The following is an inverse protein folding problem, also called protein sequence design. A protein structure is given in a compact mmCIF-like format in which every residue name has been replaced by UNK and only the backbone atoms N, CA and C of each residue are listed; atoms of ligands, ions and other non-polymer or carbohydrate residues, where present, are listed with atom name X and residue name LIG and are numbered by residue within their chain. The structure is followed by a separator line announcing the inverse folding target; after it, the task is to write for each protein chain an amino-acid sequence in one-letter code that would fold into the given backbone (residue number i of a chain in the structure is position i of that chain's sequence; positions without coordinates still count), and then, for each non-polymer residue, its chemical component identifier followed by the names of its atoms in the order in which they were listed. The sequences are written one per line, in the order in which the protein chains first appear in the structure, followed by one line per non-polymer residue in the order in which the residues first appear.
data_IF_572016990288
#
_entry.id   IF_572016990288
#
_cell.length_a   1.000
_cell.length_b   1.000
_cell.length_c   1.000
_cell.angle_alpha   90.00
_cell.angle_beta   90.00
_cell.angle_gamma   90.00
#
_symmetry.space_group_name_H-M   'P 1'
#
loop_
_entity.id
_entity.type
_entity.pdbx_description
1 polymer ?
#
# COMPACT_ATOMS: atom_id res chain seq x y z
N UNK A 1 -14.02 9.48 -3.98
CA UNK A 1 -13.09 9.78 -3.10
C UNK A 1 -12.59 10.78 -1.86
N UNK A 2 -12.61 11.17 -0.91
CA UNK A 2 -12.14 11.84 0.06
C UNK A 2 -11.16 12.25 -0.40
N UNK A 3 -11.00 13.39 -0.59
CA UNK A 3 -9.48 14.40 -0.54
C UNK A 3 -8.48 14.01 0.08
N UNK A 4 -7.27 13.66 0.03
CA UNK A 4 -6.33 13.46 0.96
C UNK A 4 -5.52 13.98 1.93
N UNK A 5 -5.60 13.37 2.99
CA UNK A 5 -5.33 14.75 4.19
C UNK A 5 -3.67 14.46 4.32
N UNK A 6 -2.57 15.60 4.68
CA UNK A 6 -1.62 15.88 5.19
C UNK A 6 -1.72 15.67 6.72
N UNK A 7 -1.35 14.40 7.35
CA UNK A 7 -0.73 13.98 8.92
C UNK A 7 0.26 14.93 8.70
N UNK A 8 -0.05 15.89 9.58
CA UNK A 8 1.69 16.94 10.01
C UNK A 8 2.07 16.49 11.95
N UNK A 9 2.79 16.23 12.36
CA UNK A 9 3.59 15.22 13.54
C UNK A 9 4.64 16.30 13.63
N UNK A 10 4.39 17.37 14.53
CA UNK A 10 5.66 18.03 14.53
C UNK A 10 5.55 18.82 16.36
N UNK A 11 6.38 18.29 17.60
CA UNK A 11 6.28 18.82 18.46
C UNK A 11 6.52 20.46 19.03
N UNK A 12 7.08 21.23 17.70
CA UNK A 12 7.01 22.25 18.15
C UNK A 12 5.85 22.79 17.97
N UNK A 13 5.11 23.66 18.43
CA UNK A 13 3.59 24.35 18.44
C UNK A 13 3.60 25.10 17.25
N UNK A 14 4.78 26.65 17.03
CA UNK A 14 5.40 27.55 16.34
C UNK A 14 5.43 27.05 14.43
N UNK A 15 5.77 25.94 14.79
CA UNK A 15 6.31 25.13 13.60
C UNK A 15 5.13 24.59 13.06
N UNK A 16 4.65 23.55 13.66
CA UNK A 16 3.40 22.93 13.67
C UNK A 16 1.66 24.07 13.05
N UNK A 17 1.68 24.99 13.81
CA UNK A 17 0.91 25.33 13.26
C UNK A 17 0.93 26.16 11.88
N UNK A 18 2.03 26.90 11.81
CA UNK A 18 2.54 27.64 11.03
C UNK A 18 2.72 26.91 9.43
N UNK A 19 3.23 25.75 9.57
CA UNK A 19 3.04 24.80 8.30
C UNK A 19 1.58 24.42 7.97
N UNK A 20 0.76 23.81 8.84
CA UNK A 20 -0.69 23.82 8.50
C UNK A 20 -1.70 24.52 8.02
N UNK A 21 -1.34 26.40 8.75
CA UNK A 21 -1.54 27.27 7.94
C UNK A 21 -1.33 27.25 6.58
N UNK A 22 -0.22 27.33 6.07
CA UNK A 22 0.50 27.46 5.10
C UNK A 22 -0.42 26.48 3.82
N UNK A 23 -0.04 25.22 4.66
CA UNK A 23 -0.50 24.00 3.91
C UNK A 23 -2.06 24.06 3.16
N UNK A 24 -3.12 24.35 4.48
CA UNK A 24 -4.40 25.05 4.05
C UNK A 24 -4.57 25.89 3.00
N UNK A 25 -4.13 27.11 3.50
CA UNK A 25 -3.63 28.01 2.32
C UNK A 25 -3.90 27.53 0.91
N UNK A 26 -3.00 26.56 0.28
CA UNK A 26 -3.14 26.20 -0.51
C UNK A 26 -3.90 25.17 -1.09
N UNK A 27 -5.03 24.01 -0.15
CA UNK A 27 -6.03 23.67 -0.29
C UNK A 27 -5.52 22.44 0.20
N UNK A 28 -5.16 22.08 0.99
CA UNK A 28 -4.53 20.72 1.21
C UNK A 28 -5.45 20.59 2.69
N UNK A 29 -6.77 19.38 2.78
CA UNK A 29 -6.92 19.00 4.21
C UNK A 29 -5.75 18.64 5.15
N UNK A 30 -5.24 19.13 6.64
CA UNK A 30 -4.83 19.02 7.15
C UNK A 30 -4.73 18.39 8.24
N UNK A 31 -4.35 17.62 9.41
CA UNK A 31 -4.64 17.30 10.66
C UNK A 31 -3.31 17.40 11.09
N UNK A 32 -3.28 18.21 12.51
CA UNK A 32 -2.13 18.27 13.15
C UNK A 32 -1.65 17.51 15.06
N UNK A 33 -0.85 17.11 14.87
CA UNK A 33 -0.63 16.01 15.84
C UNK A 33 0.48 16.81 16.59
N UNK A 34 1.07 16.91 18.32
CA UNK A 34 1.54 17.26 18.88
C UNK A 34 2.73 16.06 19.22
N UNK A 35 2.81 14.69 18.79
CA UNK A 35 3.41 13.95 18.86
C UNK A 35 3.02 12.49 18.42
N UNK A 36 4.07 11.07 18.09
CA UNK A 36 3.93 10.24 17.05
C UNK A 36 2.93 9.87 18.24
N UNK A 37 2.75 9.56 19.69
CA UNK A 37 1.69 8.77 20.26
C UNK A 37 0.19 9.68 20.17
N UNK A 38 0.04 10.81 19.75
CA UNK A 38 -1.07 11.96 19.78
C UNK A 38 -1.61 11.11 18.45
N UNK A 39 -0.83 10.76 17.23
CA UNK A 39 -0.67 10.81 15.74
C UNK A 39 -1.26 9.32 16.04
N UNK A 40 -0.64 7.96 16.16
CA UNK A 40 -1.04 6.98 16.74
C UNK A 40 -2.87 6.24 17.46
N UNK A 41 -2.99 7.32 17.94
CA UNK A 41 -3.78 7.16 18.83
C UNK A 41 -5.31 7.66 17.86
N UNK A 42 -4.69 8.41 17.24
CA UNK A 42 -5.95 8.90 16.40
C UNK A 42 -6.51 8.53 15.23
N UNK A 43 -5.14 8.00 14.46
CA UNK A 43 -5.07 7.52 13.36
C UNK A 43 -5.78 6.45 12.71
N UNK A 44 -6.63 6.51 11.32
CA UNK A 44 -8.00 5.57 11.40
C UNK A 44 -7.58 4.56 9.91
N UNK A 45 -6.10 4.88 9.41
CA UNK A 45 -6.18 4.35 8.43
C UNK A 45 -6.54 5.00 7.08
N UNK A 46 -6.76 6.45 7.29
CA UNK A 46 -7.08 7.70 6.00
C UNK A 46 -6.30 7.74 5.43
N UNK A 47 -6.85 7.99 3.87
CA UNK A 47 -5.85 8.26 2.68
C UNK A 47 -5.20 9.73 2.88
N UNK A 48 -3.54 9.71 2.67
CA UNK A 48 -2.53 10.73 2.48
C UNK A 48 -1.58 10.74 2.76
N UNK A 49 -0.86 11.59 3.77
CA UNK A 49 0.69 11.13 4.01
C UNK A 49 1.15 11.73 5.32
N UNK A 50 2.29 11.44 5.90
CA UNK A 50 2.58 12.10 6.67
C UNK A 50 3.81 12.74 6.88
N UNK A 51 3.81 14.20 7.36
CA UNK A 51 4.43 15.03 7.13
C UNK A 51 5.36 15.17 9.22
N UNK A 52 6.42 14.67 8.88
CA UNK A 52 6.83 13.94 10.55
C UNK A 52 8.17 14.92 10.78
N UNK A 53 8.08 15.38 12.08
CA UNK A 53 9.09 16.02 12.37
C UNK A 53 10.33 14.99 12.71
N UNK A 54 11.50 14.70 12.73
CA UNK A 54 12.58 13.46 12.77
C UNK A 54 12.74 13.93 14.34
N UNK A 55 13.08 14.82 14.96
CA UNK A 55 13.76 15.86 16.41
C UNK A 55 12.47 15.59 17.42
N UNK A 56 11.80 14.52 17.27
CA UNK A 56 10.39 14.83 18.54
C UNK A 56 11.07 13.89 20.10
N UNK A 57 10.63 14.18 21.10
CA UNK A 57 10.60 13.96 21.90
C UNK A 57 10.01 12.65 22.42
N UNK A 58 10.49 11.24 22.89
CA UNK A 58 9.67 9.90 23.61
C UNK A 58 9.68 8.74 22.28
N UNK A 59 9.36 8.89 21.10
CA UNK A 59 9.42 8.64 19.98
C UNK A 59 9.89 9.45 18.95
N UNK A 60 10.74 9.24 18.77
CA UNK A 60 11.24 10.17 17.07
C UNK A 60 10.99 9.53 15.70
N UNK A 61 11.01 10.09 15.13
CA UNK A 61 10.87 10.37 13.66
C UNK A 61 11.20 8.67 13.47
N UNK A 62 12.05 8.27 13.31
CA UNK A 62 12.69 7.13 12.76
C UNK A 62 11.77 5.60 13.50
N UNK A 63 11.82 6.12 15.19
CA UNK A 63 11.11 5.05 15.69
C UNK A 63 9.78 4.90 15.48
N UNK A 64 8.73 6.09 15.10
CA UNK A 64 7.55 6.08 14.79
C UNK A 64 7.38 5.19 12.77
N UNK A 65 8.43 5.80 12.34
CA UNK A 65 8.65 4.61 10.86
C UNK A 65 8.52 3.00 11.30
N UNK A 66 9.87 3.10 12.29
CA UNK A 66 9.74 1.82 12.61
C UNK A 66 8.63 1.04 13.08
N UNK A 67 7.79 1.32 14.07
CA UNK A 67 7.02 0.88 14.27
C UNK A 67 5.52 0.70 13.37
N UNK A 68 5.77 2.11 12.55
CA UNK A 68 4.37 2.13 10.99
C UNK A 68 4.99 0.67 10.35
N UNK A 69 5.86 0.31 10.42
CA UNK A 69 6.45 -0.60 9.31
C UNK A 69 6.21 -2.21 9.93
N UNK A 70 6.01 -2.29 11.12
CA UNK A 70 5.97 -3.57 11.70
C UNK A 70 4.43 -3.37 12.11
N UNK A 71 3.22 -2.39 11.85
CA UNK A 71 1.92 -2.47 12.39
C UNK A 71 1.50 -2.86 10.81
N UNK A 72 2.37 -2.55 9.58
CA UNK A 72 1.84 -2.57 8.15
C UNK A 72 1.06 -1.76 7.65
N UNK A 73 1.52 -0.07 8.54
CA UNK A 73 0.33 0.84 8.17
C UNK A 73 1.21 1.62 6.69
N UNK A 74 0.90 1.77 5.76
CA UNK A 74 1.44 2.30 4.51
C UNK A 74 1.29 3.58 4.14
N UNK A 75 0.92 4.42 5.20
CA UNK A 75 0.73 5.53 4.74
C UNK A 75 2.22 5.98 4.30
N UNK A 76 2.92 7.13 3.09
CA UNK A 76 3.81 7.39 3.01
C UNK A 76 4.24 8.55 3.92
N UNK A 77 5.87 8.58 4.14
CA UNK A 77 6.31 9.48 4.96
C UNK A 77 7.16 10.72 4.73
N UNK A 78 6.89 11.93 4.91
CA UNK A 78 8.32 12.61 4.38
C UNK A 78 8.47 12.91 5.73
N UNK A 79 9.96 13.42 5.81
CA UNK A 79 10.42 13.89 7.03
C UNK A 79 11.16 15.33 6.70
N UNK A 80 10.81 15.97 7.69
CA UNK A 80 11.35 17.26 7.88
C UNK A 80 12.20 17.22 9.15
N UNK A 81 13.30 17.81 9.29
CA UNK A 81 14.28 18.22 10.36
C UNK A 81 14.85 19.39 10.59
N UNK A 82 15.30 20.22 11.80
CA UNK A 82 16.10 20.95 11.68
C UNK A 82 17.39 20.68 12.19
N UNK A 83 18.08 19.34 12.32
CA UNK A 83 19.38 18.89 13.28
C UNK A 83 19.37 17.18 12.51
N UNK A 84 18.67 17.33 11.00
CA UNK A 84 19.08 15.63 10.66
C UNK A 84 21.05 15.47 9.43
N UNK A 85 21.69 14.73 9.77
CA UNK A 85 22.93 14.49 9.03
C UNK A 85 22.59 13.28 8.42
N UNK A 86 23.47 13.13 7.49
CA UNK A 86 23.70 12.56 6.21
C UNK A 86 23.35 11.02 6.39
N UNK A 87 23.41 10.76 8.07
CA UNK A 87 22.98 9.17 8.39
C UNK A 87 21.43 9.24 8.48
N UNK A 88 21.19 9.89 9.01
CA UNK A 88 20.02 9.90 9.65
C UNK A 88 18.39 9.91 8.24
N UNK A 89 19.26 10.95 7.06
CA UNK A 89 18.44 10.90 5.78
C UNK A 89 18.60 9.71 4.67
N UNK A 90 19.90 8.69 4.88
CA UNK A 90 20.10 7.74 4.58
C UNK A 90 19.42 6.82 5.14
N UNK A 91 19.05 6.47 6.57
CA UNK A 91 18.45 5.97 7.20
C UNK A 91 16.64 5.83 6.98
N UNK A 92 16.32 6.78 6.97
CA UNK A 92 14.60 6.86 6.79
C UNK A 92 14.58 6.75 5.43
N UNK A 93 15.02 7.24 4.32
CA UNK A 93 14.93 6.61 3.00
C UNK A 93 15.11 5.13 2.66
N UNK A 94 15.61 4.47 3.26
CA UNK A 94 16.36 2.75 3.33
C UNK A 94 15.09 2.11 3.66
N UNK A 95 14.41 2.97 4.91
CA UNK A 95 13.18 2.45 5.60
C UNK A 95 11.98 2.88 4.96
N UNK A 96 11.87 3.45 3.66
CA UNK A 96 10.92 3.88 2.62
C UNK A 96 10.23 5.40 2.82
N UNK A 97 10.97 6.26 3.38
CA UNK A 97 10.49 7.58 3.45
C UNK A 97 10.56 7.93 1.70
N UNK A 98 9.22 8.56 1.47
CA UNK A 98 9.17 9.35 0.35
C UNK A 98 10.32 10.15 0.12
N UNK A 99 10.61 10.69 0.87
CA UNK A 99 11.88 12.53 0.70
C UNK A 99 12.09 12.43 2.49
N UNK A 100 13.04 13.67 2.15
CA UNK A 100 13.70 14.05 3.39
C UNK A 100 14.25 15.43 3.50
N UNK A 101 13.49 16.41 4.50
CA UNK A 101 13.57 17.76 3.97
C UNK A 101 14.07 18.60 5.01
N UNK A 102 15.06 19.03 5.10
CA UNK A 102 16.18 19.93 5.70
C UNK A 102 15.49 21.28 6.26
N UNK A 103 15.31 21.81 7.45
CA UNK A 103 14.80 22.93 7.65
C UNK A 103 16.07 24.04 7.78
N UNK A 104 16.11 25.39 7.29
CA UNK A 104 14.77 26.00 6.35
C UNK A 104 14.74 25.08 4.94
N UNK A 105 13.50 24.90 4.57
CA UNK A 105 12.96 24.47 3.24
C UNK A 105 12.37 25.09 2.46
N UNK A 106 12.12 25.54 1.40
CA UNK A 106 11.15 26.25 0.49
C UNK A 106 9.55 25.41 0.86
N UNK A 107 8.95 26.09 0.86
CA UNK A 107 7.56 25.31 0.72
C UNK A 107 6.77 24.78 -0.46
N UNK A 108 7.73 25.31 -1.65
CA UNK A 108 7.90 24.22 -3.03
C UNK A 108 8.00 23.35 -3.16
N UNK A 109 8.69 22.79 -2.13
CA UNK A 109 9.56 21.37 -2.13
C UNK A 109 8.54 20.61 -1.44
N UNK A 110 8.41 21.38 -0.02
CA UNK A 110 7.67 20.38 0.80
C UNK A 110 6.31 19.80 -0.42
N UNK A 111 5.36 20.66 -0.84
CA UNK A 111 4.68 20.57 -1.74
C UNK A 111 4.66 19.73 -2.96
N UNK A 112 5.64 19.84 -3.75
CA UNK A 112 5.73 18.11 -4.52
C UNK A 112 5.98 17.45 -3.58
N UNK A 113 6.90 16.95 -2.39
CA UNK A 113 7.20 16.17 -1.84
C UNK A 113 5.75 15.42 -1.24
N UNK A 114 4.34 16.00 -1.10
CA UNK A 114 3.33 15.72 -0.77
C UNK A 114 2.42 15.24 -1.81
N UNK A 115 2.68 15.97 -3.31
CA UNK A 115 2.44 15.25 -4.03
C UNK A 115 2.58 13.94 -4.17
N UNK A 116 3.94 13.55 -4.66
CA UNK A 116 4.50 12.41 -4.96
C UNK A 116 3.82 11.27 -3.38
N UNK A 117 3.99 11.65 -2.92
CA UNK A 117 3.82 10.97 -1.69
C UNK A 117 1.62 10.60 -1.78
N UNK A 118 1.31 11.55 -2.17
CA UNK A 118 -0.36 11.02 -2.60
C UNK A 118 -0.74 10.49 -3.36
N UNK A 119 0.20 10.39 -4.47
CA UNK A 119 0.32 9.76 -5.72
C UNK A 119 0.83 8.16 -5.06
N UNK A 120 1.64 7.88 -4.53
CA UNK A 120 2.18 6.60 -3.85
C UNK A 120 1.42 5.95 -3.14
N UNK A 121 0.93 6.89 -2.11
CA UNK A 121 -0.89 6.36 -1.57
C UNK A 121 -1.48 5.91 -1.85
N UNK A 122 -2.06 6.32 -3.40
CA UNK A 122 -3.50 5.98 -3.76
C UNK A 122 -2.89 4.47 -5.15
N UNK A 123 -1.45 4.99 -5.45
CA UNK A 123 -1.27 3.55 -6.20
C UNK A 123 -0.99 1.87 -5.16
N UNK A 124 -0.49 2.33 -3.76
CA UNK A 124 -0.86 1.36 -2.99
C UNK A 124 -1.90 0.79 -2.79
N UNK A 125 -3.22 1.69 -1.97
CA UNK A 125 -4.58 1.67 -2.01
C UNK A 125 -5.38 0.79 -3.13
N UNK A 126 -4.59 0.96 -4.11
CA UNK A 126 -5.49 0.62 -5.43
C UNK A 126 -5.15 -0.97 -5.80
N UNK A 127 -3.57 -1.16 -5.56
CA UNK A 127 -2.90 -2.73 -5.54
C UNK A 127 -3.78 -3.46 -4.55
N UNK A 128 -3.93 -2.91 -3.14
CA UNK A 128 -4.46 -3.54 -1.82
C UNK A 128 -5.77 -4.05 -2.57
N UNK A 129 -6.42 -2.97 -2.94
CA UNK A 129 -7.88 -2.95 -3.39
C UNK A 129 -8.01 -4.26 -4.52
N UNK A 130 -7.49 -4.77 -5.14
CA UNK A 130 -7.29 -4.94 -6.19
C UNK A 130 -7.06 -6.26 -6.05
N UNK A 131 -6.02 -6.64 -5.06
CA UNK A 131 -5.30 -7.46 -4.61
C UNK A 131 -6.59 -8.41 -3.80
N UNK A 132 -7.28 -7.82 -3.16
CA UNK A 132 -8.59 -8.25 -1.75
C UNK A 132 -9.69 -8.99 -2.86
N UNK A 133 -9.51 -7.94 -3.75
CA UNK A 133 -10.78 -8.52 -4.55
C UNK A 133 -10.79 -9.38 -5.58
N UNK A 134 -9.17 -9.74 -5.99
CA UNK A 134 -8.85 -10.97 -6.63
C UNK A 134 -8.99 -12.17 -5.71
N UNK A 135 -8.47 -11.94 -4.21
CA UNK A 135 -8.06 -13.05 -3.42
C UNK A 135 -9.88 -13.58 -2.99
N UNK A 136 -10.53 -12.42 -2.86
CA UNK A 136 -12.33 -13.09 -2.74
C UNK A 136 -12.61 -13.67 -3.77
N UNK A 137 -12.40 -13.25 -5.42
CA UNK A 137 -12.65 -14.47 -6.49
C UNK A 137 -11.98 -15.86 -5.52
N UNK A 138 -10.99 -15.80 -5.84
CA UNK A 138 -10.40 -17.50 -5.61
C UNK A 138 -10.85 -18.16 -4.41
N UNK A 139 -10.93 -17.20 -3.24
CA UNK A 139 -11.93 -17.44 -1.97
C UNK A 139 -13.48 -18.76 -2.34
N UNK A 140 -13.94 -18.04 -3.17
CA UNK A 140 -15.28 -18.84 -4.24
C UNK A 140 -14.83 -20.35 -4.44
N UNK A 141 -13.78 -20.50 -5.10
CA UNK A 141 -13.45 -22.35 -5.45
C UNK A 141 -13.58 -22.68 -4.10
N UNK A 142 -14.40 -23.95 -4.83
CA UNK A 142 -14.14 -25.52 -4.38
C UNK A 142 -13.03 -25.88 -4.22
N UNK A 143 -12.39 -26.92 -3.23
CA UNK A 143 -11.24 -27.51 -3.28
C UNK A 143 -10.90 -27.93 -4.66
N UNK A 144 -11.71 -28.57 -5.13
CA UNK A 144 -11.42 -29.28 -6.65
C UNK A 144 -11.09 -28.00 -8.04
N UNK A 145 -12.18 -27.33 -7.58
CA UNK A 145 -11.45 -26.45 -8.91
C UNK A 145 -10.41 -25.38 -8.33
N UNK A 146 -9.82 -25.21 -7.13
CA UNK A 146 -9.07 -24.79 -6.49
C UNK A 146 -7.62 -25.53 -7.17
N UNK A 147 -7.75 -26.88 -6.95
CA UNK A 147 -6.94 -28.16 -7.25
C UNK A 147 -6.49 -27.67 -9.19
N UNK A 148 -7.42 -27.43 -9.75
CA UNK A 148 -7.64 -27.97 -11.13
C UNK A 148 -6.73 -26.10 -11.39
N UNK A 149 -7.55 -25.20 -10.86
CA UNK A 149 -7.08 -23.91 -11.46
C UNK A 149 -5.45 -23.46 -11.22
N UNK A 150 -4.93 -24.21 -9.70
CA UNK A 150 -3.62 -24.74 -9.22
C UNK A 150 -2.73 -24.76 -10.25
N UNK A 151 -3.17 -26.09 -11.20
CA UNK A 151 -2.42 -26.79 -11.94
C UNK A 151 -2.89 -26.02 -13.18
N UNK A 152 -3.30 -25.43 -13.93
CA UNK A 152 -3.49 -24.86 -14.59
C UNK A 152 -2.61 -23.21 -14.62
N UNK A 153 -2.49 -22.87 -13.66
CA UNK A 153 -1.29 -21.41 -13.41
C UNK A 153 -0.08 -22.31 -13.40
N UNK A 154 0.62 -23.40 -12.98
CA UNK A 154 1.71 -23.90 -13.13
C UNK A 154 2.27 -24.45 -14.17
N UNK A 155 1.17 -25.18 -15.24
CA UNK A 155 1.78 -25.49 -16.25
C UNK A 155 0.87 -24.80 -17.62
N UNK A 156 0.72 -23.30 -17.62
CA UNK A 156 0.00 -22.70 -18.69
C UNK A 156 0.29 -23.49 -19.88
N UNK A 157 1.20 -23.34 -20.51
CA UNK A 157 1.63 -24.27 -21.62
C UNK A 157 0.57 -25.65 -21.77
N UNK A 158 0.55 -26.26 -20.45
CA UNK A 158 0.18 -27.70 -20.54
C UNK A 158 -1.50 -27.82 -20.20
N UNK A 159 -2.43 -26.59 -20.41
CA UNK A 159 -3.86 -26.47 -19.99
C UNK A 159 -5.11 -27.58 -20.16
N UNK A 160 -4.86 -28.35 -21.55
CA UNK A 160 -5.22 -29.73 -22.12
C UNK A 160 -6.41 -30.49 -21.67
N UNK A 161 -7.04 -30.75 -21.16
CA UNK A 161 -8.03 -31.39 -20.53
C UNK A 161 -7.82 -32.56 -20.29
N UNK A 162 -7.37 -33.37 -21.24
CA UNK A 162 -7.09 -35.01 -21.25
C UNK A 162 -5.72 -34.68 -20.02
N UNK A 163 -4.34 -33.90 -20.67
CA UNK A 163 -3.66 -33.59 -19.64
C UNK A 163 -4.02 -33.37 -17.68
N UNK A 164 -4.88 -32.44 -17.87
CA UNK A 164 -5.41 -31.94 -16.08
C UNK A 164 -6.07 -33.10 -16.04
N UNK A 165 -6.94 -33.96 -17.12
CA UNK A 165 -7.23 -35.08 -15.60
C UNK A 165 -6.75 -36.26 -15.81
N UNK A 166 -5.43 -36.36 -16.62
CA UNK A 166 -4.30 -37.05 -16.21
C UNK A 166 -3.81 -37.27 -15.20
N UNK A 167 -3.24 -36.28 -14.26
CA UNK A 167 -2.77 -35.51 -13.28
C UNK A 167 -3.41 -35.83 -12.51
N UNK A 168 -4.79 -35.42 -12.31
CA UNK A 168 -5.83 -35.07 -11.19
C UNK A 168 -6.21 -36.10 -10.91
N UNK A 169 -6.58 -37.32 -11.67
CA UNK A 169 -7.44 -38.17 -11.97
C UNK A 169 -9.09 -38.30 -12.01
N UNK A 170 -8.92 -37.81 -13.10
CA UNK A 170 -10.64 -37.44 -13.61
C UNK A 170 -10.55 -37.33 -15.01
N UNK A 171 -12.37 -37.48 -15.28
CA UNK A 171 -12.06 -37.53 -16.62
C UNK A 171 -11.83 -36.47 -17.12
N UNK A 172 -11.75 -35.98 -18.65
CA UNK A 172 -11.01 -34.68 -19.45
C UNK A 172 -12.64 -34.17 -19.57
N UNK A 173 -13.73 -34.51 -19.57
CA UNK A 173 -15.38 -34.19 -19.23
C UNK A 173 -15.40 -33.66 -17.92
N UNK A 174 -14.93 -34.13 -17.03
CA UNK A 174 -14.92 -33.07 -15.75
C UNK A 174 -14.20 -32.11 -15.05
N UNK A 175 -13.21 -32.57 -16.27
CA UNK A 175 -12.09 -30.93 -15.97
C UNK A 175 -12.87 -29.76 -17.02
N UNK A 176 -13.34 -30.44 -17.91
CA UNK A 176 -13.96 -28.89 -18.87
C UNK A 176 -15.11 -28.61 -18.03
N UNK A 177 -15.65 -29.26 -17.20
CA UNK A 177 -17.23 -28.82 -16.67
C UNK A 177 -16.60 -27.76 -15.32
N UNK A 178 -15.13 -28.13 -14.54
CA UNK A 178 -14.88 -27.74 -13.72
C UNK A 178 -14.13 -26.06 -14.41
N UNK A 179 -13.24 -26.26 -15.69
CA UNK A 179 -12.74 -24.69 -16.06
C UNK A 179 -13.75 -23.78 -15.80
N UNK A 180 -14.88 -24.56 -16.67
CA UNK A 180 -16.16 -23.19 -16.93
C UNK A 180 -16.52 -22.58 -15.62
N UNK A 181 -16.88 -23.40 -14.68
CA UNK A 181 -17.30 -22.99 -13.72
C UNK A 181 -16.49 -21.57 -12.57
N UNK A 182 -14.51 -22.14 -13.17
CA UNK A 182 -13.47 -21.46 -12.52
C UNK A 182 -13.43 -20.21 -13.38
N UNK A 183 -13.66 -20.30 -14.32
CA UNK A 183 -13.74 -18.88 -15.61
C UNK A 183 -14.82 -18.29 -14.94
N UNK A 184 -16.01 -18.69 -14.84
CA UNK A 184 -17.03 -18.02 -14.27
C UNK A 184 -17.14 -17.29 -12.91
N UNK A 185 -16.66 -18.27 -11.74
CA UNK A 185 -16.57 -17.66 -10.60
C UNK A 185 -15.15 -16.76 -10.63
N UNK A 186 -14.01 -16.73 -10.95
CA UNK A 186 -13.33 -15.59 -11.15
C UNK A 186 -13.44 -14.43 -12.00
N UNK A 187 -14.12 -14.49 -12.83
CA UNK A 187 -15.07 -13.69 -13.63
C UNK A 187 -13.87 -13.28 -14.67
N UNK A 188 -13.56 -14.14 -15.35
CA UNK A 188 -12.17 -14.14 -16.30
C UNK A 188 -12.53 -14.92 -17.20
N UNK A 189 -12.28 -14.56 -18.82
CA UNK A 189 -12.39 -15.10 -20.17
C UNK A 189 -11.17 -16.36 -20.37
N UNK A 190 -10.23 -16.72 -19.92
CA UNK A 190 -9.63 -17.30 -20.31
C UNK A 190 -7.86 -18.12 -19.01
N UNK A 191 -7.24 -18.58 -19.93
CA UNK A 191 -6.17 -19.22 -18.48
C UNK A 191 -4.70 -17.99 -18.23
N UNK A 192 -5.02 -17.60 -19.79
CA UNK A 192 -3.94 -16.37 -19.32
C UNK A 192 -4.72 -14.95 -18.34
N UNK A 193 -5.70 -14.88 -18.33
CA UNK A 193 -6.44 -14.06 -17.38
C UNK A 193 -5.63 -14.68 -15.83
N UNK A 194 -6.16 -15.57 -15.75
CA UNK A 194 -6.08 -16.79 -14.52
C UNK A 194 -4.33 -16.53 -13.92
N UNK A 195 -3.51 -16.62 -14.84
CA UNK A 195 -2.10 -16.28 -14.34
C UNK A 195 -2.34 -14.93 -14.00
N UNK A 196 -2.69 -13.76 -14.90
CA UNK A 196 -2.41 -12.48 -14.63
C UNK A 196 -3.02 -12.20 -13.32
N UNK A 197 -4.33 -12.63 -12.79
CA UNK A 197 -4.94 -12.66 -11.83
C UNK A 197 -4.11 -13.20 -10.67
N UNK A 198 -3.43 -14.28 -10.55
CA UNK A 198 -2.94 -15.31 -9.72
C UNK A 198 -1.85 -14.64 -9.12
N UNK A 199 -1.15 -13.65 -10.20
CA UNK A 199 0.16 -12.51 -9.83
C UNK A 199 -0.19 -11.41 -8.89
N UNK A 200 -1.31 -11.25 -9.21
CA UNK A 200 -2.27 -9.91 -8.17
C UNK A 200 -2.10 -10.56 -6.83
N UNK A 201 -2.61 -11.59 -6.34
CA UNK A 201 -2.80 -12.57 -5.53
C UNK A 201 -1.53 -12.43 -4.57
N UNK A 202 -0.40 -12.87 -5.42
CA UNK A 202 1.04 -13.16 -4.76
C UNK A 202 2.13 -12.06 -4.35
N UNK A 203 1.23 -11.05 -5.23
CA UNK A 203 2.07 -9.21 -5.11
C UNK A 203 2.15 -8.97 -3.57
#
# INVERSE_FOLDING_TARGET
MDSPTVFLVDDEEDVRSTLSRALKKRGFQVQSFESARAFLDQYQDDHGCLVLDYGMPDINGLELQSLMNETKLTLPIIFISGHGGIPESVQAMKAGAVDFLEKPFRQGDLVACIQTAFDRDLETREAALAQNAAKARFDRLTSREREIAVFMMENPSNTASKEIGRALDISPRTVDHHRARILEKLEIGSVIELVELSQIVRA
#
